data_IF_497136725229
#
_entry.id   IF_497136725229
#
_cell.length_a   1.000
_cell.length_b   1.000
_cell.length_c   1.000
_cell.angle_alpha   90.00
_cell.angle_beta   90.00
_cell.angle_gamma   90.00
#
_symmetry.space_group_name_H-M   'P 1'
#
loop_
_entity.id
_entity.type
_entity.pdbx_description
1 polymer ?
#
# COMPACT_ATOMS: atom_id res chain seq x y z
N UNK A 1 9.43 40.23 -26.89
CA UNK A 1 8.32 40.68 -27.31
C UNK A 1 7.59 39.80 -28.38
N UNK A 2 8.10 39.36 -29.53
CA UNK A 2 7.72 38.73 -30.25
C UNK A 2 7.21 37.16 -29.76
N UNK A 3 8.60 36.51 -29.33
CA UNK A 3 8.44 35.16 -28.61
C UNK A 3 7.65 35.11 -27.51
N UNK A 4 7.00 35.94 -26.77
CA UNK A 4 6.37 35.42 -25.95
C UNK A 4 4.66 35.55 -26.43
N UNK A 5 4.83 36.73 -27.51
CA UNK A 5 2.97 36.39 -27.99
C UNK A 5 3.05 35.45 -28.74
N UNK A 6 3.72 34.68 -29.37
CA UNK A 6 3.57 33.63 -30.17
C UNK A 6 3.73 32.24 -28.96
N UNK A 7 4.26 32.68 -28.08
CA UNK A 7 4.11 31.36 -26.92
C UNK A 7 2.92 31.51 -26.13
N UNK A 8 2.55 32.57 -26.08
CA UNK A 8 0.84 32.83 -25.45
C UNK A 8 -0.35 32.13 -26.54
N UNK A 9 -0.16 32.70 -27.49
CA UNK A 9 -0.83 32.49 -28.78
C UNK A 9 -1.21 30.55 -29.30
N UNK A 10 0.15 30.17 -28.89
CA UNK A 10 0.25 28.35 -29.20
C UNK A 10 0.05 27.58 -27.92
N UNK A 11 -0.24 28.46 -26.53
CA UNK A 11 -0.90 27.56 -25.45
C UNK A 11 -1.76 27.71 -25.57
N UNK A 12 -2.36 29.10 -25.89
CA UNK A 12 -4.24 29.17 -26.22
C UNK A 12 -4.54 28.01 -27.41
N UNK A 13 -4.11 28.07 -28.39
CA UNK A 13 -4.28 27.21 -29.65
C UNK A 13 -4.12 25.66 -28.99
N UNK A 14 -3.29 25.58 -28.48
CA UNK A 14 -3.14 24.21 -27.40
C UNK A 14 -4.59 23.67 -26.47
N UNK A 15 -4.61 24.59 -25.63
CA UNK A 15 -5.80 25.03 -24.51
C UNK A 15 -6.84 24.56 -25.31
N UNK A 16 -6.95 24.91 -26.35
CA UNK A 16 -8.27 24.91 -26.85
C UNK A 16 -8.70 23.73 -27.58
N UNK A 17 -7.50 23.49 -28.29
CA UNK A 17 -7.10 21.97 -29.06
C UNK A 17 -7.60 20.62 -28.39
N UNK A 18 -7.26 20.76 -27.08
CA UNK A 18 -6.87 19.86 -26.46
C UNK A 18 -8.29 19.04 -25.80
N UNK A 19 -9.08 17.94 -26.31
CA UNK A 19 -10.23 17.58 -25.96
C UNK A 19 -10.21 16.30 -25.29
N UNK A 20 -10.75 16.58 -24.11
CA UNK A 20 -10.87 15.63 -22.99
C UNK A 20 -11.52 14.46 -23.25
N UNK A 21 -10.47 13.06 -23.38
CA UNK A 21 -11.47 11.84 -23.67
C UNK A 21 -11.32 11.10 -22.34
N UNK A 22 -12.57 11.09 -21.89
CA UNK A 22 -12.71 10.27 -20.46
C UNK A 22 -12.15 9.00 -21.09
N UNK A 23 -11.38 8.43 -19.42
CA UNK A 23 -10.73 6.45 -20.17
C UNK A 23 -11.82 5.97 -19.82
N UNK A 24 -11.85 4.65 -21.12
CA UNK A 24 -12.64 3.93 -21.23
C UNK A 24 -13.31 3.45 -19.70
N UNK A 25 -12.19 3.36 -18.87
CA UNK A 25 -12.27 2.27 -17.75
C UNK A 25 -12.88 3.93 -16.12
N UNK A 26 -12.81 4.62 -16.74
CA UNK A 26 -13.16 5.72 -15.97
C UNK A 26 -14.48 5.72 -14.55
N UNK A 27 -15.04 5.00 -14.74
CA UNK A 27 -16.28 4.83 -13.45
C UNK A 27 -15.08 3.97 -12.12
N UNK A 28 -14.57 3.08 -13.34
CA UNK A 28 -13.93 1.84 -11.93
C UNK A 28 -12.70 2.44 -11.54
N UNK A 29 -11.85 3.20 -12.35
CA UNK A 29 -10.73 4.04 -11.76
C UNK A 29 -11.40 4.97 -10.64
N UNK A 30 -12.55 6.06 -10.65
CA UNK A 30 -12.72 7.00 -9.91
C UNK A 30 -13.42 5.85 -8.72
N UNK A 31 -14.13 4.71 -9.23
CA UNK A 31 -14.67 3.84 -7.73
C UNK A 31 -13.60 3.34 -6.87
N UNK A 32 -12.27 2.63 -7.59
CA UNK A 32 -11.33 2.26 -6.60
C UNK A 32 -10.74 3.35 -5.83
N UNK A 33 -10.60 4.70 -6.75
CA UNK A 33 -9.67 6.00 -5.70
C UNK A 33 -10.42 5.92 -4.63
N UNK A 34 -12.12 6.18 -5.11
CA UNK A 34 -13.12 6.42 -3.63
C UNK A 34 -13.01 5.34 -2.38
N UNK A 35 -12.63 3.90 -3.23
CA UNK A 35 -12.45 2.90 -2.26
C UNK A 35 -11.08 3.06 -1.22
N UNK A 36 -10.09 3.70 -1.87
CA UNK A 36 -8.89 4.08 -1.17
C UNK A 36 -8.91 5.17 -0.29
N UNK A 37 -9.44 6.34 -0.88
CA UNK A 37 -9.66 7.22 -0.21
C UNK A 37 -10.74 7.41 1.36
N UNK A 38 -11.35 6.16 1.58
CA UNK A 38 -12.55 5.68 2.32
C UNK A 38 -11.94 4.93 3.31
N UNK A 39 -11.06 3.74 2.89
CA UNK A 39 -9.92 3.05 2.80
C UNK A 39 -9.13 3.96 4.10
N UNK A 40 -8.53 4.66 3.64
CA UNK A 40 -7.52 5.34 4.03
C UNK A 40 -7.93 6.07 5.45
N UNK A 41 -9.34 6.81 5.29
CA UNK A 41 -9.95 7.60 6.15
C UNK A 41 -10.31 7.05 7.55
N UNK A 42 -10.89 5.58 7.00
CA UNK A 42 -11.16 4.23 7.96
C UNK A 42 -10.01 4.08 8.73
N UNK A 43 -8.57 4.16 8.50
CA UNK A 43 -7.50 3.35 8.89
C UNK A 43 -7.17 4.58 9.89
N UNK A 44 -7.05 5.40 9.29
CA UNK A 44 -6.92 7.30 10.15
C UNK A 44 -7.38 6.91 11.39
N UNK A 45 -8.91 7.15 11.68
CA UNK A 45 -9.50 7.01 12.70
C UNK A 45 -9.35 5.66 13.72
N UNK A 46 -8.92 4.74 13.17
CA UNK A 46 -8.65 3.10 13.70
C UNK A 46 -7.38 3.69 14.46
N UNK A 47 -6.40 3.66 13.75
CA UNK A 47 -4.97 4.20 14.21
C UNK A 47 -5.19 5.19 15.75
N UNK A 48 -5.77 5.86 15.34
CA UNK A 48 -6.18 7.02 17.03
C UNK A 48 -6.94 6.47 17.82
N UNK A 49 -8.36 5.64 17.25
CA UNK A 49 -8.71 4.89 18.23
C UNK A 49 -8.13 3.69 19.29
N UNK A 50 -6.77 3.42 18.42
CA UNK A 50 -5.81 2.44 19.27
C UNK A 50 -4.51 3.25 20.09
N UNK A 51 -5.22 4.57 20.19
CA UNK A 51 -3.88 5.67 20.29
C UNK A 51 -2.63 6.03 20.19
N UNK A 52 -2.40 5.29 18.63
CA UNK A 52 -1.17 5.68 18.15
C UNK A 52 -1.26 6.68 17.26
N UNK A 53 -0.22 8.08 17.82
CA UNK A 53 -0.19 9.31 17.27
C UNK A 53 -0.36 9.34 15.83
N UNK A 54 -0.81 10.05 14.90
CA UNK A 54 -0.33 10.30 13.65
C UNK A 54 0.50 11.45 13.42
N UNK A 55 1.91 12.32 13.14
CA UNK A 55 2.43 13.07 13.19
C UNK A 55 2.49 14.12 12.43
N UNK A 56 1.89 14.83 12.20
CA UNK A 56 1.72 15.92 10.86
C UNK A 56 2.55 16.17 10.26
N UNK A 57 3.95 16.48 10.69
CA UNK A 57 5.23 16.49 10.12
C UNK A 57 5.60 15.18 9.61
N UNK A 58 5.02 14.21 10.07
CA UNK A 58 5.76 13.09 8.94
C UNK A 58 4.58 12.82 8.18
N UNK A 59 3.49 12.85 8.62
CA UNK A 59 1.98 12.64 7.68
C UNK A 59 1.37 13.84 7.76
N UNK A 60 1.58 14.41 6.69
CA UNK A 60 0.47 16.25 6.39
C UNK A 60 -0.36 15.68 6.24
N UNK A 61 -0.93 14.65 5.58
CA UNK A 61 -2.16 14.23 5.20
C UNK A 61 -3.11 13.50 6.12
N UNK A 62 -2.68 13.23 6.89
CA UNK A 62 -2.66 12.86 8.32
C UNK A 62 -3.88 11.29 7.83
N UNK A 63 -3.15 10.39 7.22
CA UNK A 63 -3.34 9.30 6.44
C UNK A 63 -3.14 7.99 7.13
N UNK A 64 -2.47 7.94 7.97
CA UNK A 64 -2.21 7.13 9.15
C UNK A 64 -1.76 6.30 8.42
N UNK A 65 -0.77 6.14 7.20
CA UNK A 65 -0.14 4.88 6.72
C UNK A 65 1.23 5.07 6.55
N UNK A 66 1.76 6.20 7.35
CA UNK A 66 3.01 6.54 7.41
C UNK A 66 3.53 6.10 9.02
N UNK A 67 4.18 5.37 9.14
CA UNK A 67 4.56 4.51 10.09
C UNK A 67 5.57 5.47 10.82
N UNK A 68 6.30 5.15 12.11
CA UNK A 68 7.67 5.65 12.82
C UNK A 68 8.71 5.13 12.07
N UNK A 69 9.96 5.91 11.86
CA UNK A 69 11.13 5.89 11.35
C UNK A 69 11.75 4.23 11.43
N UNK A 70 11.93 4.70 12.68
CA UNK A 70 12.79 3.00 13.88
C UNK A 70 12.05 2.39 14.32
N UNK A 71 11.51 1.37 14.35
CA UNK A 71 11.34 0.43 15.42
C UNK A 71 11.57 -1.45 14.85
N UNK A 72 11.42 -2.12 15.91
CA UNK A 72 11.49 -3.48 16.15
C UNK A 72 11.35 -3.97 14.38
N UNK A 73 10.27 -3.30 13.71
CA UNK A 73 10.10 -3.92 12.66
C UNK A 73 10.45 -3.78 11.19
N UNK A 74 11.47 -2.68 11.62
CA UNK A 74 12.18 -1.73 10.29
C UNK A 74 13.39 -2.34 10.02
N UNK A 75 13.41 -2.82 8.92
CA UNK A 75 14.18 -3.88 8.25
C UNK A 75 15.47 -3.02 6.72
N UNK A 76 15.46 -1.67 7.12
CA UNK A 76 15.88 -0.90 5.65
C UNK A 76 15.72 0.53 6.09
N UNK A 77 16.56 1.55 5.31
CA UNK A 77 16.23 2.72 5.37
C UNK A 77 15.06 3.02 4.26
N UNK A 78 14.13 4.35 4.40
CA UNK A 78 12.88 4.33 3.98
C UNK A 78 13.49 5.72 2.89
N UNK A 79 12.61 6.26 2.13
CA UNK A 79 12.61 7.50 1.32
C UNK A 79 10.74 8.26 2.16
N UNK A 80 10.77 8.70 2.76
CA UNK A 80 9.49 9.53 3.52
C UNK A 80 8.86 9.98 2.19
N UNK A 81 9.37 10.61 1.40
CA UNK A 81 8.51 11.29 0.42
C UNK A 81 7.73 10.38 -0.82
N UNK A 82 8.34 8.90 -1.04
CA UNK A 82 7.96 8.26 -1.26
C UNK A 82 6.65 7.74 -0.77
N UNK A 83 6.94 7.39 0.21
CA UNK A 83 5.80 6.50 1.12
C UNK A 83 4.66 7.47 1.23
N UNK A 84 4.97 9.07 1.53
CA UNK A 84 3.66 10.01 1.10
C UNK A 84 3.29 10.36 -0.28
N UNK A 85 4.08 9.89 -1.37
CA UNK A 85 3.41 9.94 -2.20
C UNK A 85 2.25 8.83 -2.83
N UNK A 86 2.80 7.72 -2.27
CA UNK A 86 1.63 6.41 -2.52
C UNK A 86 0.93 6.05 -1.84
N UNK A 87 0.31 7.65 -0.31
CA UNK A 87 -0.80 7.85 -0.40
C UNK A 87 -2.03 8.43 -1.18
N UNK A 88 -1.68 9.07 -2.11
CA UNK A 88 -2.77 9.42 -3.27
C UNK A 88 -3.30 8.47 -3.79
N UNK A 89 -4.92 8.34 -3.51
CA UNK A 89 -5.87 7.72 -3.48
C UNK A 89 -5.72 7.29 -5.16
N UNK A 90 -5.23 8.03 -6.36
CA UNK A 90 -5.35 7.89 -7.69
C UNK A 90 -4.31 6.43 -7.85
N UNK A 91 -3.26 6.25 -6.98
CA UNK A 91 -2.62 4.92 -7.21
C UNK A 91 -3.93 3.65 -7.43
N UNK A 92 -4.88 3.40 -6.72
CA UNK A 92 -6.06 2.55 -7.34
C UNK A 92 -6.23 2.38 -8.54
N UNK A 93 -6.76 4.16 -8.84
CA UNK A 93 -7.27 4.26 -10.20
C UNK A 93 -6.05 3.90 -11.56
N UNK A 94 -4.73 4.29 -10.86
CA UNK A 94 -3.73 3.68 -12.02
C UNK A 94 -4.04 2.32 -12.53
N UNK A 95 -4.15 1.54 -10.92
CA UNK A 95 -3.61 0.02 -10.83
C UNK A 95 -5.32 -0.52 -11.95
N UNK A 96 -6.13 -0.11 -11.40
CA UNK A 96 -7.44 -0.69 -12.70
C UNK A 96 -7.01 -0.10 -13.79
N UNK A 97 -6.60 0.92 -14.13
CA UNK A 97 -5.75 1.24 -15.47
C UNK A 97 -4.99 -0.01 -16.09
N UNK A 98 -4.03 -0.70 -15.43
CA UNK A 98 -2.89 -1.34 -15.85
C UNK A 98 -3.98 -2.81 -15.63
N UNK A 99 -4.86 -3.23 -14.73
CA UNK A 99 -5.31 -4.52 -15.07
C UNK A 99 -6.15 -4.76 -16.03
N UNK A 100 -6.77 -3.58 -16.69
CA UNK A 100 -7.38 -3.46 -17.66
C UNK A 100 -6.74 -3.76 -19.20
N UNK A 101 -5.67 -2.89 -19.33
CA UNK A 101 -4.52 -2.86 -20.45
C UNK A 101 -4.08 -4.36 -20.29
N UNK A 102 -4.24 -5.15 -19.35
CA UNK A 102 -3.84 -6.79 -19.14
C UNK A 102 -4.55 -7.62 -19.35
N UNK A 103 -6.26 -7.21 -19.33
CA UNK A 103 -7.63 -7.97 -19.98
C UNK A 103 -7.85 -8.71 -18.98
N UNK A 104 -7.46 -8.13 -17.41
CA UNK A 104 -8.18 -8.89 -16.59
C UNK A 104 -9.40 -9.42 -16.27
N UNK A 105 -9.88 -10.36 -16.08
CA UNK A 105 -11.62 -10.34 -15.95
C UNK A 105 -12.00 -10.75 -14.62
N UNK A 106 -13.13 -10.57 -14.19
CA UNK A 106 -13.70 -10.96 -13.22
C UNK A 106 -13.14 -12.39 -12.44
N UNK A 107 -12.97 -12.46 -11.51
CA UNK A 107 -12.63 -13.78 -10.95
C UNK A 107 -11.28 -13.91 -11.20
N UNK A 108 -10.23 -13.70 -12.35
CA UNK A 108 -8.84 -14.00 -12.70
C UNK A 108 -7.91 -13.25 -11.32
N UNK A 109 -7.14 -14.49 -10.53
CA UNK A 109 -6.35 -14.57 -9.60
C UNK A 109 -4.91 -13.68 -9.63
N UNK A 110 -5.12 -12.33 -9.14
CA UNK A 110 -3.72 -11.78 -8.93
C UNK A 110 -2.85 -12.46 -7.61
N UNK A 111 -1.75 -12.70 -8.31
CA UNK A 111 -0.65 -13.26 -6.73
C UNK A 111 0.20 -11.54 -6.74
N UNK A 112 -0.03 -11.38 -5.34
CA UNK A 112 0.78 -10.47 -4.77
C UNK A 112 1.25 -10.68 -4.00
N UNK A 113 2.86 -10.18 -4.11
CA UNK A 113 3.75 -10.24 -2.87
C UNK A 113 4.63 -8.68 -2.58
N UNK A 114 4.09 -8.77 -1.08
CA UNK A 114 4.32 -7.27 -0.54
C UNK A 114 4.77 -7.27 0.75
N UNK A 115 5.57 -5.99 1.19
CA UNK A 115 6.31 -5.95 2.53
C UNK A 115 5.10 -5.03 3.36
N UNK A 116 5.24 -4.57 4.23
CA UNK A 116 5.12 -3.19 5.20
C UNK A 116 5.87 -2.20 4.91
N UNK A 117 6.55 -2.44 3.71
CA UNK A 117 7.68 -1.34 3.15
C UNK A 117 6.24 -0.11 2.53
N UNK A 118 5.67 -0.62 1.63
CA UNK A 118 4.55 0.55 1.11
C UNK A 118 2.88 -0.03 1.62
N UNK A 119 2.17 0.61 2.71
CA UNK A 119 1.15 -0.43 3.14
C UNK A 119 0.23 0.36 1.96
N UNK A 120 0.39 1.59 1.35
CA UNK A 120 -0.13 2.31 0.97
C UNK A 120 -0.72 1.81 -1.27
N UNK A 121 0.86 1.30 -1.10
CA UNK A 121 0.30 0.22 -2.46
C UNK A 121 0.08 -0.53 -2.63
N UNK A 122 -0.16 -1.36 -1.19
CA UNK A 122 -0.50 -2.64 -0.97
C UNK A 122 -2.52 -2.67 -1.05
N UNK A 123 -3.08 -1.36 -0.46
CA UNK A 123 -4.04 -0.88 -0.27
C UNK A 123 -4.60 -1.00 -1.86
N UNK A 124 -3.59 0.24 -2.40
CA UNK A 124 -4.11 0.75 -3.51
C UNK A 124 -4.76 -0.37 -4.61
N UNK A 125 -3.44 -1.36 -4.28
CA UNK A 125 -3.83 -2.97 -5.29
C UNK A 125 -4.83 -3.77 -4.96
N UNK A 126 -5.50 -3.68 -3.58
CA UNK A 126 -6.40 -4.32 -3.60
C UNK A 126 -7.88 -3.72 -3.91
N UNK A 127 -8.04 -2.21 -3.61
CA UNK A 127 -8.98 -1.53 -3.86
C UNK A 127 -9.49 -1.71 -5.96
N UNK A 128 -8.05 -1.88 -6.15
CA UNK A 128 -8.43 -2.26 -7.89
C UNK A 128 -8.98 -2.81 -8.12
N UNK A 129 -8.65 -4.38 -7.20
CA UNK A 129 -8.86 -5.72 -7.48
C UNK A 129 -10.09 -5.90 -6.75
N UNK A 130 -10.67 -5.66 -5.87
CA UNK A 130 -11.84 -5.15 -5.28
C UNK A 130 -12.97 -4.62 -6.53
N UNK A 131 -12.80 -3.46 -6.69
CA UNK A 131 -13.95 -2.71 -7.84
C UNK A 131 -13.65 -3.97 -9.19
N UNK A 132 -12.33 -4.49 -9.23
CA UNK A 132 -12.49 -4.79 -11.22
C UNK A 132 -13.35 -6.76 -10.80
N UNK A 133 -13.44 -6.96 -9.06
CA UNK A 133 -13.95 -8.20 -8.98
C UNK A 133 -13.02 -9.40 -9.19
N UNK A 134 -11.42 -8.94 -9.40
CA UNK A 134 -10.90 -9.94 -9.33
C UNK A 134 -10.04 -10.84 -7.75
N UNK A 135 -9.65 -11.68 -8.01
CA UNK A 135 -9.27 -12.40 -6.68
C UNK A 135 -7.52 -12.19 -6.14
N UNK A 136 -7.39 -11.59 -5.64
CA UNK A 136 -6.13 -11.00 -4.87
C UNK A 136 -5.85 -12.37 -3.82
N UNK A 137 -4.69 -12.74 -4.09
CA UNK A 137 -3.57 -13.62 -3.16
C UNK A 137 -2.66 -13.22 -2.66
N UNK A 138 -2.51 -12.97 -1.52
CA UNK A 138 -1.76 -11.92 -1.16
C UNK A 138 -0.86 -12.79 0.24
N UNK A 139 0.74 -12.96 -0.39
CA UNK A 139 1.91 -13.17 0.81
C UNK A 139 2.33 -11.73 1.10
N UNK A 140 2.25 -11.62 2.41
CA UNK A 140 3.06 -10.92 3.18
C UNK A 140 3.87 -11.14 3.97
N UNK A 141 5.16 -9.88 3.65
CA UNK A 141 5.93 -9.90 4.80
C UNK A 141 5.53 -8.66 6.62
N UNK A 142 6.06 -9.36 7.08
CA UNK A 142 5.76 -7.81 8.52
C UNK A 142 7.14 -7.18 8.41
N UNK A 143 8.28 -7.06 8.32
CA UNK A 143 9.36 -6.53 7.83
C UNK A 143 9.07 -5.09 6.96
N UNK A 144 9.30 -3.97 7.76
CA UNK A 144 8.95 -2.38 6.38
C UNK A 144 10.55 -1.91 6.34
N UNK A 145 10.86 -0.86 5.33
CA UNK A 145 11.64 0.07 4.99
C UNK A 145 11.01 0.87 6.07
N UNK A 146 11.87 2.24 6.95
CA UNK A 146 11.40 3.18 7.31
C UNK A 146 10.23 3.91 7.04
N UNK A 147 9.68 4.34 8.00
CA UNK A 147 8.40 5.00 7.79
C UNK A 147 6.78 4.12 6.72
N UNK A 148 7.27 2.95 6.71
CA UNK A 148 6.38 1.60 6.34
C UNK A 148 4.73 1.87 7.15
N UNK A 149 4.32 0.65 7.20
CA UNK A 149 3.81 -0.06 8.46
C UNK A 149 5.04 -0.94 9.33
N UNK A 150 6.06 0.01 9.77
CA UNK A 150 6.34 0.10 10.79
C UNK A 150 6.50 -0.17 12.53
N UNK A 151 4.80 0.18 12.79
CA UNK A 151 4.37 0.30 14.17
C UNK A 151 3.60 -1.06 14.47
N UNK A 152 3.90 -1.75 15.22
CA UNK A 152 4.19 -2.94 15.85
C UNK A 152 2.54 -3.90 16.01
N UNK A 153 1.91 -2.78 16.38
CA UNK A 153 -0.03 -2.87 17.09
C UNK A 153 -0.42 -2.41 15.58
N UNK A 154 0.31 -1.75 14.65
CA UNK A 154 -0.75 -1.32 13.11
C UNK A 154 -0.01 -1.61 12.10
N UNK A 155 0.05 -2.81 11.76
CA UNK A 155 1.10 -3.68 11.00
C UNK A 155 -0.61 -3.50 9.52
N UNK A 156 0.23 -4.15 8.46
CA UNK A 156 -0.50 -4.23 7.18
C UNK A 156 -1.84 -5.38 7.53
N UNK A 157 -1.26 -6.37 8.32
CA UNK A 157 -2.29 -7.39 8.95
C UNK A 157 -3.19 -6.86 9.79
N UNK A 158 -2.77 -5.54 10.39
CA UNK A 158 -3.83 -4.83 11.55
C UNK A 158 -4.85 -4.24 11.04
N UNK A 159 -4.34 -2.95 9.87
CA UNK A 159 -5.16 -2.67 8.77
C UNK A 159 -5.88 -3.59 7.80
N UNK A 160 -5.66 -4.59 7.22
CA UNK A 160 -6.52 -5.40 6.13
C UNK A 160 -7.80 -5.89 7.08
N UNK A 161 -7.19 -6.59 8.66
CA UNK A 161 -8.66 -6.88 9.28
C UNK A 161 -9.49 -6.04 9.19
N UNK A 162 -9.11 -4.93 9.74
CA UNK A 162 -10.08 -3.89 10.11
C UNK A 162 -10.77 -3.30 8.95
N UNK A 163 -10.16 -3.30 7.65
CA UNK A 163 -11.05 -2.97 6.51
C UNK A 163 -12.05 -4.39 6.41
N UNK A 164 -11.99 -5.09 6.51
CA UNK A 164 -12.59 -6.75 6.05
C UNK A 164 -13.79 -6.79 7.15
N UNK A 165 -13.27 -6.54 8.63
CA UNK A 165 -14.21 -6.30 9.99
C UNK A 165 -15.56 -4.80 9.82
N UNK A 166 -15.05 -3.95 8.50
CA UNK A 166 -16.03 -2.49 8.61
C UNK A 166 -16.40 -3.05 6.70
N UNK A 167 -16.44 -4.11 5.88
CA UNK A 167 -16.72 -4.24 5.05
C UNK A 167 -16.06 -3.49 3.60
N UNK A 168 -14.99 -2.93 3.70
CA UNK A 168 -14.88 -2.11 2.73
C UNK A 168 -13.86 -3.19 1.87
N UNK A 169 -13.21 -4.01 2.61
CA UNK A 169 -11.96 -5.08 1.34
C UNK A 169 -12.41 -6.50 1.64
N UNK A 170 -11.89 -7.44 1.15
CA UNK A 170 -12.46 -8.97 1.35
C UNK A 170 -11.01 -9.11 2.04
N UNK A 171 -11.10 -10.29 2.75
CA UNK A 171 -9.96 -11.27 3.30
C UNK A 171 -9.29 -11.17 2.17
N UNK A 172 -7.94 -11.46 1.42
CA UNK A 172 -7.10 -11.60 0.63
C UNK A 172 -5.66 -12.22 0.91
N UNK A 173 -5.34 -12.07 2.22
CA UNK A 173 -4.30 -12.40 3.01
C UNK A 173 -4.22 -14.24 3.17
N UNK A 174 -3.21 -14.71 2.36
CA UNK A 174 -3.44 -16.21 2.49
C UNK A 174 -1.76 -16.86 3.18
N UNK A 175 -0.89 -15.59 3.36
CA UNK A 175 0.31 -16.28 3.93
C UNK A 175 1.26 -15.12 4.58
N UNK A 176 1.86 -15.07 5.53
CA UNK A 176 2.90 -14.29 6.06
C UNK A 176 4.18 -14.76 6.46
N UNK A 177 5.34 -13.81 6.20
CA UNK A 177 6.58 -14.05 6.60
C UNK A 177 7.07 -13.00 7.52
N UNK A 178 8.22 -13.21 7.40
CA UNK A 178 8.74 -12.20 8.68
C UNK A 178 9.93 -10.71 8.10
N UNK A 179 10.22 -11.29 6.44
CA UNK A 179 11.02 -10.09 5.81
C UNK A 179 12.38 -9.67 6.51
N UNK A 180 13.03 -9.01 6.21
CA UNK A 180 14.93 -8.81 6.37
C UNK A 180 15.23 -9.86 5.60
N UNK A 181 16.47 -9.77 5.54
CA UNK A 181 17.61 -10.13 4.94
C UNK A 181 17.25 -11.89 4.72
N UNK A 182 17.12 -12.70 3.43
CA UNK A 182 16.51 -14.02 3.42
C UNK A 182 15.32 -14.22 3.43
N UNK A 183 14.37 -13.14 4.20
CA UNK A 183 13.38 -13.63 4.57
C UNK A 183 13.20 -14.17 6.00
N UNK A 184 14.13 -13.67 6.88
CA UNK A 184 14.74 -14.41 8.46
C UNK A 184 14.60 -13.30 9.73
N UNK A 185 13.91 -12.56 9.09
CA UNK A 185 14.16 -11.67 10.00
C UNK A 185 15.79 -10.98 10.95
N UNK A 186 16.96 -11.28 9.60
CA UNK A 186 18.15 -11.11 10.07
C UNK A 186 18.60 -10.03 9.27
N UNK A 187 19.55 -9.22 10.05
CA UNK A 187 19.93 -8.05 9.55
C UNK A 187 19.13 -6.98 10.44
N UNK A 188 18.10 -7.08 11.37
CA UNK A 188 17.20 -6.15 11.75
C UNK A 188 17.96 -4.89 12.80
N UNK A 189 17.45 -3.54 12.56
CA UNK A 189 18.05 -2.59 13.56
C UNK A 189 18.20 -2.85 15.23
N UNK A 190 17.04 -3.73 15.65
CA UNK A 190 16.50 -3.78 16.87
C UNK A 190 17.07 -5.42 17.47
N UNK A 191 17.34 -5.71 18.73
CA UNK A 191 17.50 -7.35 19.35
C UNK A 191 15.57 -7.31 19.53
N UNK A 192 15.66 -8.26 19.48
CA UNK A 192 14.05 -9.10 19.48
C UNK A 192 12.79 -9.06 18.43
N UNK A 193 13.45 -8.49 17.30
CA UNK A 193 12.44 -7.77 15.87
C UNK A 193 12.09 -9.54 15.39
N UNK A 194 12.95 -10.43 15.34
CA UNK A 194 12.69 -11.55 14.98
C UNK A 194 11.42 -12.10 15.81
N UNK A 195 11.82 -12.23 17.13
CA UNK A 195 10.36 -12.68 17.89
C UNK A 195 9.28 -11.96 17.87
N UNK A 196 9.36 -10.88 17.48
CA UNK A 196 7.80 -10.19 17.47
C UNK A 196 7.02 -10.11 16.47
N UNK A 197 8.60 -9.89 15.55
CA UNK A 197 7.47 -10.48 13.75
C UNK A 197 6.86 -11.51 13.75
N UNK A 198 7.53 -12.77 14.47
CA UNK A 198 7.03 -14.69 14.20
C UNK A 198 5.67 -14.10 15.22
N UNK A 199 5.94 -13.24 16.41
CA UNK A 199 4.58 -13.59 17.27
C UNK A 199 2.99 -12.56 16.29
N UNK A 200 3.66 -11.56 15.56
CA UNK A 200 2.62 -10.71 14.71
C UNK A 200 2.27 -11.68 13.49
N UNK A 201 3.22 -12.71 12.55
CA UNK A 201 2.91 -13.45 11.94
C UNK A 201 1.91 -14.63 12.25
N UNK A 202 2.36 -15.07 13.33
CA UNK A 202 1.19 -16.39 13.89
C UNK A 202 0.31 -15.91 14.14
N UNK A 203 0.13 -14.66 15.04
CA UNK A 203 -1.51 -13.99 15.49
C UNK A 203 -2.31 -13.55 14.27
N UNK A 204 -1.92 -13.66 13.01
CA UNK A 204 -2.48 -13.52 12.14
C UNK A 204 -3.79 -14.28 11.63
N UNK A 205 -3.28 -16.07 11.69
CA UNK A 205 -4.32 -16.87 11.58
C UNK A 205 -3.88 -17.21 10.51
N UNK A 206 -2.85 -16.70 9.50
CA UNK A 206 -2.76 -17.17 8.39
C UNK A 206 -1.36 -18.13 8.11
N UNK A 207 -0.94 -18.60 6.82
CA UNK A 207 0.06 -19.60 7.03
C UNK A 207 1.35 -19.15 7.38
N UNK A 208 2.00 -19.30 8.05
CA UNK A 208 3.09 -18.37 8.35
C UNK A 208 4.23 -19.34 7.66
N UNK A 209 4.95 -18.28 7.09
CA UNK A 209 5.98 -19.24 5.87
C UNK A 209 7.51 -18.60 6.63
N UNK A 210 8.24 -19.46 6.88
CA UNK A 210 9.73 -19.48 7.67
C UNK A 210 10.76 -20.10 6.87
N UNK A 211 11.57 -20.43 6.38
CA UNK A 211 12.28 -21.13 5.49
C UNK A 211 13.62 -20.82 6.02
N UNK A 212 14.54 -21.49 6.67
CA UNK A 212 15.75 -21.17 7.46
C UNK A 212 16.73 -21.07 5.53
N UNK A 213 17.78 -19.94 5.50
CA UNK A 213 18.46 -19.95 4.34
C UNK A 213 19.20 -21.10 3.75
N UNK A 214 18.93 -21.97 2.83
CA UNK A 214 20.21 -23.00 2.89
C UNK A 214 21.78 -22.36 2.77
N UNK A 215 22.34 -22.72 3.61
CA UNK A 215 23.55 -22.57 3.60
C UNK A 215 24.33 -22.60 2.49
N UNK A 216 25.06 -21.90 1.96
CA UNK A 216 25.34 -21.74 0.91
C UNK A 216 26.66 -22.60 0.63
N UNK A 217 26.39 -23.98 0.43
CA UNK A 217 27.55 -24.80 0.15
C UNK A 217 28.35 -24.78 -0.94
#
# INVERSE_FOLDING_TARGET
LLGVVVGVVAFFIVSLSMERIESPHFSAQLSAARLMASSIAELSTFRESLGIEIDPSVDPNLTGLIGPEFTELTTTLGNLQAKRTSTNPDFAALLVKYFEELDLKKGDPVAIGASGSFPALLLATLCACEVLELEPLVIYSVGASEHGATHPEFTFVTMLERLVDVGLLKDSLIAVSLGGNYDTASGMFFPGARELMTEIALSSGKTFIYEEPLQAS
#
